data_IF_674952929867
#
_entry.id   IF_674952929867
#
_cell.length_a   1.000
_cell.length_b   1.000
_cell.length_c   1.000
_cell.angle_alpha   90.00
_cell.angle_beta   90.00
_cell.angle_gamma   90.00
#
_symmetry.space_group_name_H-M   'P 1'
#
loop_
_entity.id
_entity.type
_entity.pdbx_description
1 polymer ?
#
# COMPACT_ATOMS: atom_id res chain seq x y z
N UNK A 1 21.25 -12.30 -15.14
CA UNK A 1 19.80 -12.42 -14.90
C UNK A 1 19.53 -11.98 -13.52
N UNK A 2 17.99 -11.31 -13.43
CA UNK A 2 18.08 -11.04 -11.99
C UNK A 2 17.49 -11.85 -10.70
N UNK A 3 17.81 -12.10 -9.92
CA UNK A 3 17.20 -13.57 -9.07
C UNK A 3 15.31 -12.74 -8.60
N UNK A 4 15.32 -14.13 -8.69
CA UNK A 4 13.74 -14.26 -7.96
C UNK A 4 13.79 -13.55 -6.92
N UNK A 5 14.50 -13.50 -5.37
CA UNK A 5 14.55 -12.81 -4.96
C UNK A 5 13.98 -11.23 -5.23
N UNK A 6 14.96 -10.60 -5.79
CA UNK A 6 15.12 -9.04 -6.19
C UNK A 6 14.00 -8.77 -7.37
N UNK A 7 13.51 -9.59 -7.61
CA UNK A 7 12.05 -9.61 -8.59
C UNK A 7 10.91 -9.26 -7.52
N UNK A 8 10.70 -9.93 -6.56
CA UNK A 8 9.78 -9.66 -5.43
C UNK A 8 9.94 -8.25 -4.59
N UNK A 9 11.48 -8.03 -4.30
CA UNK A 9 11.53 -7.18 -4.00
C UNK A 9 11.31 -5.81 -4.47
N UNK A 10 11.70 -5.87 -5.84
CA UNK A 10 11.15 -4.92 -6.88
C UNK A 10 9.65 -4.54 -6.66
N UNK A 11 8.95 -5.49 -6.91
CA UNK A 11 7.43 -5.68 -7.36
C UNK A 11 6.98 -5.07 -5.89
N UNK A 12 7.62 -5.26 -4.53
CA UNK A 12 6.64 -4.86 -2.91
C UNK A 12 7.55 -3.21 -2.89
N UNK A 13 8.49 -3.20 -3.65
CA UNK A 13 8.84 -1.17 -3.06
C UNK A 13 7.91 -0.59 -4.47
N UNK A 14 7.41 -1.31 -5.18
CA UNK A 14 7.36 -0.31 -6.48
C UNK A 14 5.16 0.01 -5.78
N UNK A 15 4.83 -1.72 -5.07
CA UNK A 15 3.56 -0.82 -4.68
C UNK A 15 3.40 -0.07 -3.56
N UNK A 16 4.41 -0.28 -2.28
CA UNK A 16 5.16 0.63 -1.40
C UNK A 16 5.07 1.98 -1.89
N UNK A 17 5.39 2.47 -2.63
CA UNK A 17 5.57 4.02 -2.79
C UNK A 17 3.97 4.48 -3.02
N UNK A 18 3.17 3.64 -3.98
CA UNK A 18 1.66 4.22 -3.43
C UNK A 18 0.85 4.04 -2.57
N UNK A 19 1.35 2.88 -1.69
CA UNK A 19 1.04 2.78 -0.08
C UNK A 19 1.55 4.52 0.90
N UNK A 20 2.23 4.58 0.36
CA UNK A 20 3.34 5.86 1.27
C UNK A 20 2.71 7.24 1.20
N UNK A 21 1.96 7.25 0.34
CA UNK A 21 1.26 8.28 0.29
C UNK A 21 0.00 8.58 1.01
N UNK A 22 -0.57 7.48 1.38
CA UNK A 22 -1.90 7.33 2.56
C UNK A 22 -1.48 7.00 3.48
N UNK A 23 -0.50 6.09 3.81
CA UNK A 23 0.15 5.22 4.66
C UNK A 23 1.34 5.24 4.67
N UNK A 24 2.26 6.16 5.27
CA UNK A 24 3.95 5.86 5.49
C UNK A 24 4.43 5.03 6.25
N UNK A 25 3.67 4.79 7.76
CA UNK A 25 3.67 3.94 8.81
C UNK A 25 3.93 2.52 8.46
N UNK A 26 2.76 2.25 7.92
CA UNK A 26 2.50 1.16 7.30
C UNK A 26 3.72 0.42 6.39
N UNK A 27 4.28 1.61 5.14
CA UNK A 27 5.17 1.27 4.14
C UNK A 27 6.56 1.43 4.94
N UNK A 28 6.84 1.96 6.25
CA UNK A 28 7.81 1.68 7.15
C UNK A 28 7.98 0.31 7.58
N UNK A 29 7.24 -0.34 8.38
CA UNK A 29 6.68 -1.32 9.04
C UNK A 29 7.23 -2.74 7.89
N UNK A 30 6.56 -2.28 6.75
CA UNK A 30 6.42 -3.81 5.45
C UNK A 30 8.54 -3.49 5.15
N UNK A 31 9.04 -2.23 5.37
CA UNK A 31 10.25 -1.97 4.64
C UNK A 31 10.90 -2.98 5.63
N UNK A 32 10.73 -3.00 7.18
CA UNK A 32 11.65 -3.24 8.17
C UNK A 32 10.98 -4.90 8.01
N UNK A 33 10.36 -5.79 7.51
CA UNK A 33 10.26 -6.50 7.51
C UNK A 33 10.49 -7.43 6.29
N UNK A 34 10.66 -6.40 5.20
CA UNK A 34 11.77 -7.29 4.14
C UNK A 34 13.44 -7.88 4.33
N UNK A 35 13.69 -6.66 5.50
CA UNK A 35 15.02 -7.05 5.39
C UNK A 35 15.51 -8.40 5.54
N UNK A 36 14.68 -8.82 6.82
CA UNK A 36 15.10 -10.41 7.18
C UNK A 36 14.12 -11.58 6.40
N UNK A 37 13.40 -11.02 5.77
CA UNK A 37 12.21 -12.05 4.78
C UNK A 37 12.58 -12.95 4.31
N UNK A 38 12.02 -14.09 3.84
CA UNK A 38 12.33 -15.15 3.01
C UNK A 38 11.85 -15.24 1.72
N UNK A 39 12.05 -15.60 0.58
CA UNK A 39 11.18 -15.59 -0.39
C UNK A 39 10.10 -15.69 -0.17
N UNK A 40 9.66 -16.99 0.41
CA UNK A 40 8.45 -17.22 0.60
C UNK A 40 7.46 -15.91 1.58
N UNK A 41 8.00 -15.64 2.67
CA UNK A 41 7.44 -14.06 3.34
C UNK A 41 7.38 -13.08 2.15
N UNK A 42 8.22 -12.78 1.36
CA UNK A 42 7.56 -11.43 0.56
C UNK A 42 6.72 -11.92 -0.41
N UNK A 43 6.38 -12.98 -0.73
CA UNK A 43 5.25 -13.40 -1.61
C UNK A 43 4.12 -13.07 -0.74
N UNK A 44 3.87 -13.55 0.56
CA UNK A 44 3.19 -13.04 1.42
C UNK A 44 2.89 -11.77 1.21
N UNK A 45 3.83 -10.73 1.84
CA UNK A 45 4.04 -9.55 2.09
C UNK A 45 3.22 -8.66 0.48
N UNK A 46 3.75 -9.36 -0.42
CA UNK A 46 3.44 -9.03 -1.40
C UNK A 46 1.89 -9.06 -1.39
N UNK A 47 1.14 -9.94 -1.50
CA UNK A 47 -0.04 -10.35 -1.14
C UNK A 47 -0.49 -9.29 0.07
N UNK A 48 -0.13 -9.61 0.97
CA UNK A 48 -0.82 -8.01 1.72
C UNK A 48 -1.18 -6.92 1.32
N UNK A 49 0.10 -6.24 0.74
CA UNK A 49 0.53 -4.85 0.43
C UNK A 49 -0.47 -4.50 -0.80
N UNK A 50 -0.70 -5.72 -1.20
CA UNK A 50 -1.50 -5.33 -2.74
C UNK A 50 -3.11 -5.39 -1.62
N UNK A 51 -3.43 -6.48 -1.06
CA UNK A 51 -4.88 -6.18 -0.27
C UNK A 51 -5.37 -4.53 0.50
N UNK A 52 -3.97 -4.44 1.06
CA UNK A 52 -4.07 -3.20 1.56
C UNK A 52 -4.26 -1.66 0.61
N UNK A 53 -4.06 -1.74 -0.15
CA UNK A 53 -4.04 -0.60 -1.22
C UNK A 53 -5.48 -0.99 -1.92
N UNK A 54 -5.80 -2.48 -1.94
CA UNK A 54 -7.14 -2.07 -2.41
C UNK A 54 -8.20 -1.76 -1.66
N UNK A 55 -8.24 -2.32 -0.38
CA UNK A 55 -9.07 -1.91 0.50
C UNK A 55 -8.69 -0.66 0.82
N UNK A 56 -7.73 0.29 0.68
CA UNK A 56 -7.89 1.84 0.60
C UNK A 56 -8.52 2.16 -0.64
N UNK A 57 -8.75 1.94 -1.94
CA UNK A 57 -9.39 2.52 -2.56
C UNK A 57 -10.54 2.06 -2.67
N UNK A 58 -10.90 1.16 -2.01
CA UNK A 58 -12.74 0.80 -2.07
C UNK A 58 -13.10 1.86 -1.09
N UNK A 59 -12.16 1.95 -0.15
CA UNK A 59 -12.82 2.88 0.93
C UNK A 59 -13.04 4.16 0.14
N UNK A 60 -12.25 4.57 -0.29
CA UNK A 60 -12.32 6.09 -1.07
C UNK A 60 -13.52 6.02 -2.20
N UNK A 61 -13.58 4.94 -2.71
CA UNK A 61 -14.85 5.37 -3.69
C UNK A 61 -15.88 4.81 -3.44
N UNK A 62 -16.16 4.58 -1.74
CA UNK A 62 -17.25 4.74 -1.22
C UNK A 62 -17.57 5.76 -0.30
N UNK A 63 -16.32 6.40 0.30
CA UNK A 63 -16.41 8.12 0.52
C UNK A 63 -17.09 8.50 -0.01
N UNK A 64 -18.70 9.09 0.12
CA UNK A 64 -18.97 10.21 -0.79
C UNK A 64 -18.03 11.27 -0.80
N UNK A 65 -18.07 12.43 -2.21
CA UNK A 65 -17.05 13.31 -1.73
C UNK A 65 -17.91 14.11 -0.27
N UNK A 66 -17.04 14.73 0.18
CA UNK A 66 -17.42 15.85 1.55
C UNK A 66 -18.02 17.23 0.68
N UNK A 67 -19.59 16.91 1.05
CA UNK A 67 -20.26 18.04 0.34
C UNK A 67 -19.57 19.29 1.10
N UNK A 68 -19.04 19.67 0.42
CA UNK A 68 -18.70 21.03 0.92
C UNK A 68 -20.07 21.90 1.16
N UNK A 69 -20.54 22.03 2.52
CA UNK A 69 -21.46 22.39 2.98
C UNK A 69 -21.45 23.97 2.28
N UNK A 70 -21.96 24.24 1.35
CA UNK A 70 -22.45 25.85 0.65
C UNK A 70 -23.65 26.07 2.04
N UNK A 71 -23.68 25.98 3.17
CA UNK A 71 -23.99 26.90 3.72
C UNK A 71 -24.28 27.93 3.68
N UNK A 72 -24.90 28.99 2.84
CA UNK A 72 -25.35 30.03 2.31
C UNK A 72 -26.47 30.30 3.66
N UNK A 73 -26.17 30.31 4.98
CA UNK A 73 -27.27 31.21 5.51
C UNK A 73 -26.91 32.54 5.35
N UNK A 74 -27.78 32.48 4.06
CA UNK A 74 -28.77 34.66 4.22
C UNK A 74 -29.84 34.39 3.26
#
# INVERSE_FOLDING_TARGET
MISERQKLLNSIYQQLATVRTHSERYADNVSEKMLNASNKELELILGDVISYQLDYERKMENHPPRRRGDYDYR
#
